data_IF_631601124693
#
_entry.id   IF_631601124693
#
_cell.length_a   1.000
_cell.length_b   1.000
_cell.length_c   1.000
_cell.angle_alpha   90.00
_cell.angle_beta   90.00
_cell.angle_gamma   90.00
#
_symmetry.space_group_name_H-M   'P 1'
#
loop_
_entity.id
_entity.type
_entity.pdbx_description
1 polymer ?
#
# COMPACT_ATOMS: atom_id res chain seq x y z
N UNK A 1 -4.51 -24.07 12.44
CA UNK A 1 -3.30 -24.29 11.37
C UNK A 1 -4.05 -23.28 10.52
N UNK A 2 -3.23 -22.55 9.62
CA UNK A 2 -3.55 -21.48 8.88
C UNK A 2 -4.11 -22.96 7.74
N UNK A 3 -4.80 -23.11 6.39
CA UNK A 3 -4.76 -24.15 5.42
C UNK A 3 -3.37 -23.67 4.93
N UNK A 4 -2.84 -24.15 3.54
CA UNK A 4 -1.80 -24.11 3.02
C UNK A 4 -1.93 -22.67 1.70
N UNK A 5 -1.40 -22.06 2.05
CA UNK A 5 -1.38 -20.42 1.16
C UNK A 5 -1.42 -21.01 -0.22
N UNK A 6 -2.11 -20.63 -1.39
CA UNK A 6 -2.04 -20.86 -2.96
C UNK A 6 -2.10 -19.73 -3.76
N UNK A 7 -2.65 -18.64 -2.83
CA UNK A 7 -2.11 -17.28 -4.15
C UNK A 7 -1.95 -16.23 -2.82
N UNK A 8 -1.35 -15.05 -3.44
CA UNK A 8 -1.30 -13.80 -2.55
C UNK A 8 -1.79 -12.63 -3.45
N UNK A 9 -2.77 -11.62 -2.75
CA UNK A 9 -3.31 -10.29 -2.76
C UNK A 9 -1.99 -9.48 -1.82
N UNK A 10 -1.79 -8.73 -2.58
CA UNK A 10 -0.85 -7.07 -1.52
C UNK A 10 -1.68 -6.40 -1.79
N UNK A 11 -2.13 -5.71 -1.05
CA UNK A 11 -1.88 -3.84 -0.55
C UNK A 11 -0.50 -3.50 -1.85
N UNK A 12 -0.59 -2.10 -1.76
CA UNK A 12 1.08 -1.50 -2.41
C UNK A 12 1.28 -0.46 -1.41
N UNK A 13 0.89 0.54 -1.34
CA UNK A 13 1.26 1.73 0.03
C UNK A 13 1.15 0.43 0.86
N UNK A 14 2.61 1.05 1.69
CA UNK A 14 2.55 0.81 3.37
C UNK A 14 3.08 -1.07 3.52
N UNK A 15 2.65 -1.77 2.28
CA UNK A 15 3.04 -2.93 2.06
C UNK A 15 3.92 -3.43 1.58
N UNK A 16 4.13 -2.80 -0.04
CA UNK A 16 5.29 -3.35 -0.89
C UNK A 16 6.10 -2.10 -1.00
N UNK A 17 5.21 -1.04 -0.77
CA UNK A 17 5.88 0.06 -1.36
C UNK A 17 6.02 1.26 0.07
N UNK A 18 7.37 1.97 0.71
CA UNK A 18 7.31 2.62 1.99
C UNK A 18 7.06 4.24 1.32
N UNK A 19 5.42 3.92 0.87
CA UNK A 19 5.47 5.11 0.07
C UNK A 19 4.36 6.04 1.17
N UNK A 20 3.75 5.62 2.14
CA UNK A 20 2.74 6.64 3.02
C UNK A 20 3.81 7.85 3.13
N UNK A 21 4.40 8.19 3.77
CA UNK A 21 5.65 9.41 4.20
C UNK A 21 5.84 10.52 3.13
N UNK A 22 5.06 10.09 1.94
CA UNK A 22 4.32 11.32 0.50
C UNK A 22 3.73 11.83 1.56
N UNK A 23 2.53 11.33 1.84
CA UNK A 23 1.35 12.26 2.11
C UNK A 23 1.76 13.41 3.36
N UNK A 24 2.27 12.65 4.32
CA UNK A 24 2.87 13.70 5.71
C UNK A 24 3.73 14.77 4.88
N UNK A 25 4.70 14.87 3.77
CA UNK A 25 6.02 15.66 3.65
C UNK A 25 5.51 16.26 2.38
N UNK A 26 4.20 16.00 2.15
CA UNK A 26 4.27 16.69 0.37
C UNK A 26 3.96 18.03 0.79
N UNK A 27 3.08 18.91 1.35
CA UNK A 27 3.72 20.31 1.50
C UNK A 27 4.51 20.93 2.28
N UNK A 28 5.49 20.39 2.69
CA UNK A 28 6.49 20.52 3.05
C UNK A 28 7.69 20.50 1.68
N UNK A 29 7.53 19.75 1.29
CA UNK A 29 8.56 19.61 0.24
C UNK A 29 8.07 20.44 -1.18
N UNK A 30 6.58 20.70 -1.10
CA UNK A 30 6.15 21.81 -2.06
C UNK A 30 6.61 23.44 -1.68
N UNK A 31 6.17 23.21 -0.89
CA UNK A 31 7.15 24.79 -0.19
C UNK A 31 8.44 25.09 -0.36
N UNK A 32 9.37 24.21 0.30
CA UNK A 32 10.90 24.31 0.25
C UNK A 32 11.30 24.15 -1.61
N UNK A 33 10.75 23.16 -2.59
CA UNK A 33 10.95 23.63 -4.05
C UNK A 33 10.78 24.69 -4.69
N UNK A 34 9.40 25.73 -3.98
CA UNK A 34 9.52 27.07 -4.28
C UNK A 34 10.43 27.98 -3.72
N UNK A 35 11.18 28.01 -3.03
CA UNK A 35 12.24 28.65 -2.25
C UNK A 35 11.83 29.27 -0.68
N UNK A 36 10.85 28.93 -0.15
CA UNK A 36 10.41 29.36 0.74
C UNK A 36 10.53 27.96 1.85
N UNK A 37 11.12 28.84 3.11
CA UNK A 37 10.75 27.87 4.38
C UNK A 37 9.79 27.60 5.20
N UNK A 38 9.98 26.04 5.23
CA UNK A 38 8.54 25.33 5.78
C UNK A 38 8.61 25.86 7.36
N UNK A 39 7.21 25.99 7.84
CA UNK A 39 6.95 26.11 9.33
C UNK A 39 6.88 24.84 10.26
N UNK A 40 7.05 25.51 11.08
CA UNK A 40 6.97 24.20 12.49
C UNK A 40 5.61 23.54 12.44
N UNK A 41 5.51 22.46 12.74
CA UNK A 41 4.06 22.06 12.78
C UNK A 41 3.50 21.23 11.48
N UNK A 42 4.20 22.16 10.29
CA UNK A 42 3.24 22.09 9.26
C UNK A 42 3.21 20.45 8.45
N UNK A 43 3.52 19.68 8.70
CA UNK A 43 3.17 18.50 8.50
C UNK A 43 1.93 17.76 9.27
N UNK A 44 1.52 18.14 10.44
CA UNK A 44 0.90 17.90 11.58
C UNK A 44 -0.18 18.81 10.98
N UNK A 45 -0.86 19.84 10.58
CA UNK A 45 -1.35 20.72 9.88
C UNK A 45 -1.94 20.87 9.16
N UNK A 46 -1.29 20.15 7.67
CA UNK A 46 -1.53 19.42 6.58
C UNK A 46 -2.15 18.03 6.11
N UNK A 47 -2.03 17.41 7.49
CA UNK A 47 -1.93 15.63 7.42
C UNK A 47 -3.32 15.23 7.29
N UNK A 48 -3.96 15.88 8.15
CA UNK A 48 -6.15 15.77 7.92
C UNK A 48 -6.57 16.13 7.24
N UNK A 49 -6.45 17.79 6.26
CA UNK A 49 -6.76 18.17 5.55
C UNK A 49 -6.63 17.42 3.91
N UNK A 50 -8.37 17.90 3.36
CA UNK A 50 -8.28 17.51 1.71
C UNK A 50 -7.02 18.22 1.31
N UNK A 51 -6.44 17.80 -0.12
CA UNK A 51 -5.71 18.08 -1.11
C UNK A 51 -6.13 19.99 -1.21
N UNK A 52 -7.36 19.98 -1.61
CA UNK A 52 -8.14 21.72 -1.90
C UNK A 52 -7.81 22.72 -0.67
N UNK A 53 -8.27 22.05 0.95
CA UNK A 53 -7.78 22.55 1.89
C UNK A 53 -6.79 22.53 2.29
N UNK A 54 -5.40 21.93 1.79
CA UNK A 54 -4.02 22.34 2.28
C UNK A 54 -3.23 23.08 1.20
N UNK A 55 -4.23 23.18 -0.33
CA UNK A 55 -3.89 24.29 -1.05
C UNK A 55 -4.21 25.79 -0.39
N UNK A 56 -5.36 25.54 0.08
CA UNK A 56 -6.15 27.00 0.62
C UNK A 56 -4.99 27.56 1.50
N UNK A 57 -4.55 27.15 2.67
CA UNK A 57 -3.82 26.75 3.63
C UNK A 57 -2.75 27.36 3.17
N UNK A 58 -2.20 26.67 2.19
CA UNK A 58 -0.21 27.09 1.59
C UNK A 58 -0.33 28.06 1.21
N UNK A 59 -1.42 28.57 0.19
CA UNK A 59 -1.29 29.73 -0.68
C UNK A 59 -1.98 31.10 0.43
N UNK A 60 -2.61 31.01 1.21
CA UNK A 60 -2.69 31.72 2.36
C UNK A 60 -1.34 31.94 3.39
N UNK A 61 -0.66 31.13 4.01
CA UNK A 61 0.21 30.70 4.83
C UNK A 61 1.69 31.53 4.79
N UNK A 62 1.68 31.31 2.78
CA UNK A 62 3.17 31.62 2.14
C UNK A 62 3.18 32.90 1.29
N UNK A 63 1.57 33.61 1.05
CA UNK A 63 0.95 34.52 0.12
C UNK A 63 1.55 33.99 -1.46
N UNK A 64 1.05 33.01 -1.95
CA UNK A 64 1.77 32.25 -2.85
C UNK A 64 0.85 33.01 -3.98
N UNK A 65 1.24 33.38 -5.00
CA UNK A 65 1.02 34.24 -6.45
C UNK A 65 0.43 33.42 -7.43
N UNK A 66 -0.37 31.89 -7.31
CA UNK A 66 -1.13 30.55 -7.93
C UNK A 66 -2.51 30.62 -7.24
N UNK A 67 -2.86 30.03 -8.17
CA UNK A 67 -4.36 29.60 -7.89
C UNK A 67 -4.42 28.39 -7.13
N UNK A 68 -5.60 28.40 -6.20
CA UNK A 68 -5.40 27.07 -5.48
C UNK A 68 -5.95 25.41 -6.22
N UNK A 69 -6.53 25.52 -7.33
CA UNK A 69 -6.56 24.87 -8.36
C UNK A 69 -4.91 24.10 -8.77
N UNK A 70 -4.13 25.43 -9.11
CA UNK A 70 -2.54 25.17 -9.60
C UNK A 70 -2.05 24.79 -8.66
N UNK A 71 -2.01 25.13 -7.65
CA UNK A 71 -1.29 24.63 -6.11
C UNK A 71 -1.87 22.30 -6.10
N UNK A 72 -3.30 22.34 -6.17
CA UNK A 72 -3.75 21.13 -6.62
C UNK A 72 -3.18 20.63 -7.88
N UNK A 73 -3.03 20.52 -8.53
CA UNK A 73 -2.41 20.31 -9.45
C UNK A 73 -0.85 19.87 -9.37
N UNK A 74 -0.36 21.33 -8.69
CA UNK A 74 1.34 20.75 -8.59
C UNK A 74 1.85 19.57 -7.58
N UNK A 75 0.92 19.36 -6.13
CA UNK A 75 0.54 18.52 -5.34
C UNK A 75 0.57 16.87 -6.41
N UNK A 76 -0.55 16.89 -7.18
CA UNK A 76 -1.30 15.45 -7.88
C UNK A 76 0.28 15.39 -8.54
N UNK A 77 1.34 16.22 -9.14
CA UNK A 77 2.44 16.02 -10.01
C UNK A 77 3.42 15.60 -9.43
N UNK A 78 3.78 16.26 -8.18
CA UNK A 78 5.02 15.39 -7.00
C UNK A 78 4.14 14.58 -6.53
N UNK A 79 3.36 13.95 -6.23
CA UNK A 79 2.56 12.73 -6.20
C UNK A 79 3.50 11.77 -6.93
N UNK A 80 3.09 12.00 -8.45
CA UNK A 80 3.43 11.04 -9.27
C UNK A 80 5.05 11.35 -9.65
N UNK A 81 5.45 12.27 -9.42
CA UNK A 81 6.85 11.91 -9.45
C UNK A 81 7.57 11.09 -8.81
N UNK A 82 6.87 11.61 -7.72
CA UNK A 82 7.24 10.67 -6.42
C UNK A 82 7.29 8.78 -6.30
N UNK A 83 6.42 8.64 -6.92
CA UNK A 83 6.25 7.05 -7.06
C UNK A 83 6.68 7.25 -8.52
N UNK A 84 7.12 7.41 -9.96
CA UNK A 84 7.47 7.28 -11.05
C UNK A 84 9.07 7.00 -10.76
N UNK A 85 9.71 8.32 -9.78
CA UNK A 85 11.38 8.18 -9.44
C UNK A 85 11.60 8.14 -8.50
N UNK A 86 11.02 8.04 -7.16
CA UNK A 86 12.01 8.43 -5.79
C UNK A 86 11.54 6.86 -4.73
N UNK A 87 10.08 6.49 -4.65
CA UNK A 87 9.07 5.63 -3.86
C UNK A 87 9.89 4.17 -3.70
N UNK A 88 10.53 3.79 -2.67
CA UNK A 88 11.58 2.28 -2.42
C UNK A 88 10.33 1.37 -2.54
N UNK A 89 11.02 0.01 -2.83
CA UNK A 89 10.07 -0.95 -1.87
C UNK A 89 10.43 -1.24 -0.57
N UNK A 90 9.52 -1.56 0.26
CA UNK A 90 9.95 -2.09 1.44
C UNK A 90 11.06 -3.38 1.56
N UNK A 91 11.55 -3.44 2.28
CA UNK A 91 12.89 -4.39 3.10
C UNK A 91 12.02 -5.57 2.85
N UNK A 92 12.47 -6.44 2.28
CA UNK A 92 12.58 -7.56 2.11
C UNK A 92 11.72 -8.42 0.88
N UNK A 93 10.68 -7.11 0.15
CA UNK A 93 10.01 -7.55 -1.00
C UNK A 93 10.80 -8.04 -2.29
N UNK A 94 11.94 -7.89 -2.35
CA UNK A 94 12.22 -8.66 -3.74
C UNK A 94 12.75 -9.95 -3.05
N UNK A 95 12.77 -10.26 -1.93
CA UNK A 95 13.12 -11.76 -1.39
C UNK A 95 11.62 -12.52 -1.35
N UNK A 96 11.02 -11.75 -0.93
CA UNK A 96 9.61 -12.49 -0.88
C UNK A 96 9.23 -12.64 -1.77
N UNK A 97 9.31 -12.10 -2.89
CA UNK A 97 8.80 -12.51 -4.53
C UNK A 97 9.41 -13.41 -4.87
N UNK A 98 10.94 -13.78 -4.97
CA UNK A 98 11.78 -13.97 -5.65
C UNK A 98 11.14 -15.85 -4.78
N UNK A 99 11.19 -15.78 -3.39
CA UNK A 99 10.81 -17.20 -2.80
C UNK A 99 9.40 -17.45 -3.20
N UNK A 100 8.06 -16.99 -3.27
CA UNK A 100 7.02 -16.81 -4.00
C UNK A 100 7.17 -17.64 -5.74
N UNK A 101 8.07 -17.19 -6.41
CA UNK A 101 7.98 -17.28 -7.45
C UNK A 101 8.74 -19.36 -7.63
N UNK A 102 9.76 -19.19 -6.45
CA UNK A 102 10.23 -20.37 -6.70
C UNK A 102 9.07 -21.56 -6.33
N UNK A 103 8.31 -21.09 -5.06
CA UNK A 103 7.03 -22.10 -4.74
C UNK A 103 5.77 -21.48 -5.68
N UNK A 104 6.50 -21.10 -6.69
CA UNK A 104 5.21 -20.83 -7.64
C UNK A 104 3.77 -20.81 -6.93
N UNK A 105 3.81 -19.78 -6.05
CA UNK A 105 2.90 -19.21 -5.75
C UNK A 105 2.57 -18.04 -6.58
N UNK A 106 1.46 -17.64 -6.80
CA UNK A 106 1.03 -16.44 -7.38
C UNK A 106 0.51 -14.97 -6.54
N UNK A 107 0.91 -13.80 -7.12
CA UNK A 107 0.74 -12.95 -6.61
C UNK A 107 -0.11 -11.69 -7.38
N UNK A 108 -0.96 -11.07 -7.00
CA UNK A 108 -1.76 -9.71 -7.30
C UNK A 108 -1.40 -8.25 -6.61
N UNK A 109 -1.68 -7.42 -7.05
CA UNK A 109 -1.65 -6.50 -5.99
C UNK A 109 -3.25 -5.99 -6.05
N UNK A 110 -3.67 -5.44 -5.22
CA UNK A 110 -4.98 -4.82 -5.04
C UNK A 110 -5.05 -3.72 -4.24
N UNK A 111 -4.98 -2.18 -5.02
CA UNK A 111 -5.05 -0.86 -4.33
C UNK A 111 -5.82 0.15 -4.62
N UNK A 112 -5.81 1.06 -3.57
CA UNK A 112 -6.57 2.62 -4.33
C UNK A 112 -5.96 3.55 -4.41
N UNK A 113 -4.75 3.09 -5.19
CA UNK A 113 -3.45 3.73 -5.71
C UNK A 113 -3.72 4.03 -6.97
N UNK A 114 -3.23 5.27 -8.25
CA UNK A 114 -3.76 5.09 -9.43
C UNK A 114 -2.78 4.14 -9.89
N UNK A 115 -3.42 3.20 -10.71
CA UNK A 115 -2.26 1.69 -11.55
C UNK A 115 -1.12 2.20 -12.25
N UNK A 116 -0.92 3.36 -12.82
CA UNK A 116 0.38 3.99 -13.14
C UNK A 116 1.25 4.15 -11.90
N UNK A 117 0.84 5.04 -11.17
CA UNK A 117 1.96 5.26 -10.00
C UNK A 117 2.21 3.96 -9.09
N UNK A 118 1.35 2.81 -9.11
CA UNK A 118 2.07 1.77 -8.64
C UNK A 118 2.72 0.61 -9.87
N UNK A 119 2.31 0.84 -11.01
CA UNK A 119 2.89 0.12 -11.89
C UNK A 119 4.33 0.65 -12.05
N UNK A 120 4.62 1.89 -12.61
CA UNK A 120 5.98 2.59 -12.44
C UNK A 120 7.02 2.23 -11.17
N UNK A 121 6.43 2.41 -10.04
CA UNK A 121 6.90 2.09 -8.93
C UNK A 121 7.70 0.53 -9.17
N UNK A 122 6.88 -0.29 -8.84
CA UNK A 122 6.59 -1.86 -8.61
C UNK A 122 7.75 -2.04 -9.89
N UNK A 123 7.52 -1.68 -11.42
CA UNK A 123 8.96 -1.94 -12.31
C UNK A 123 10.42 -1.42 -12.06
N UNK A 124 10.15 -0.05 -11.64
CA UNK A 124 12.07 0.51 -10.97
C UNK A 124 11.91 -0.16 -9.80
N UNK A 125 10.85 -0.77 -9.51
CA UNK A 125 11.60 -1.80 -8.05
C UNK A 125 12.24 -3.10 -8.34
N UNK A 126 12.00 -3.60 -9.17
CA UNK A 126 11.65 -4.92 -9.99
C UNK A 126 10.81 -5.53 -9.49
N UNK A 127 9.49 -5.56 -8.85
CA UNK A 127 8.80 -6.38 -8.40
C UNK A 127 7.92 -6.66 -9.68
N UNK A 128 7.45 -5.92 -10.46
CA UNK A 128 6.03 -5.97 -11.14
C UNK A 128 6.37 -7.01 -12.52
N UNK A 129 7.45 -7.66 -12.52
CA UNK A 129 7.86 -9.20 -13.08
C UNK A 129 7.19 -10.20 -12.70
N UNK A 130 7.10 -10.11 -11.17
CA UNK A 130 6.31 -11.34 -10.66
C UNK A 130 5.11 -11.66 -9.99
N UNK A 131 4.43 -10.39 -10.64
CA UNK A 131 3.01 -9.95 -10.46
C UNK A 131 2.19 -10.71 -11.75
N UNK A 132 0.85 -11.27 -11.70
CA UNK A 132 -0.10 -11.30 -12.56
C UNK A 132 -1.26 -10.06 -12.98
N UNK A 133 -1.42 -9.58 -12.22
CA UNK A 133 -1.95 -8.28 -12.85
C UNK A 133 -1.65 -7.29 -11.07
N UNK A 134 -2.46 -6.00 -11.25
CA UNK A 134 -2.42 -4.93 -10.17
C UNK A 134 -4.04 -4.45 -10.32
N UNK A 135 -4.89 -4.89 -9.99
CA UNK A 135 -6.30 -4.60 -9.76
C UNK A 135 -5.98 -3.20 -8.65
N UNK A 136 -7.62 -2.02 -8.97
CA UNK A 136 -7.63 -1.06 -8.80
C UNK A 136 -8.88 -0.56 -8.07
N UNK A 137 -8.58 0.35 -7.06
CA UNK A 137 -10.69 0.37 -6.80
C UNK A 137 -11.17 1.19 -7.44
N UNK A 138 -10.23 2.19 -8.50
CA UNK A 138 -11.29 2.89 -9.55
C UNK A 138 -11.47 2.09 -10.50
N UNK A 139 -10.65 1.24 -11.09
CA UNK A 139 -11.55 -0.15 -11.95
C UNK A 139 -12.37 -0.80 -11.60
N UNK A 140 -12.51 -1.32 -10.68
CA UNK A 140 -13.47 -2.15 -9.69
C UNK A 140 -14.87 -1.47 -9.52
N UNK A 141 -14.62 -0.03 -9.47
CA UNK A 141 -15.58 0.83 -9.37
C UNK A 141 -16.54 0.52 -7.70
N UNK A 142 -15.70 0.10 -6.74
CA UNK A 142 -16.04 0.33 -5.25
C UNK A 142 -14.57 0.28 -4.33
N UNK A 143 -14.51 0.86 -3.59
CA UNK A 143 -13.74 1.14 -2.10
C UNK A 143 -13.70 -0.11 -1.89
N UNK A 144 -11.57 -0.25 -1.02
CA UNK A 144 -11.59 -1.36 -0.35
C UNK A 144 -12.44 -1.64 0.93
N UNK A 145 -13.92 -1.03 1.52
CA UNK A 145 -14.93 -1.86 2.54
C UNK A 145 -15.63 -2.25 1.86
N UNK A 146 -15.47 -2.53 0.49
CA UNK A 146 -16.19 -4.00 -0.40
C UNK A 146 -15.23 -4.97 -0.69
N UNK A 147 -15.36 -6.39 -0.37
CA UNK A 147 -14.57 -7.22 -0.54
C UNK A 147 -14.64 -7.83 -2.16
N UNK A 148 -15.19 -6.46 -3.18
CA UNK A 148 -15.27 -7.12 -4.29
C UNK A 148 -14.00 -7.18 -5.16
N UNK A 149 -12.88 -6.33 -4.99
CA UNK A 149 -11.25 -6.24 -5.59
C UNK A 149 -10.46 -7.45 -4.78
N UNK A 150 -10.97 -8.14 -4.20
CA UNK A 150 -10.33 -9.38 -3.40
C UNK A 150 -10.72 -10.64 -4.33
N UNK A 151 -12.06 -10.69 -4.69
CA UNK A 151 -12.91 -11.26 -4.92
C UNK A 151 -12.63 -11.78 -6.11
N UNK A 152 -12.46 -10.32 -7.09
CA UNK A 152 -12.21 -10.33 -8.56
C UNK A 152 -10.53 -10.42 -8.55
N UNK A 153 -9.50 -10.76 -7.59
CA UNK A 153 -8.58 -11.00 -7.67
C UNK A 153 -8.88 -12.39 -7.31
N UNK A 154 -9.05 -13.00 -6.05
CA UNK A 154 -8.96 -14.23 -6.42
C UNK A 154 -9.08 -15.31 -7.00
N UNK A 155 -10.44 -15.00 -8.04
CA UNK A 155 -11.11 -15.72 -9.21
C UNK A 155 -10.43 -15.44 -10.18
N UNK A 156 -9.25 -14.68 -10.69
CA UNK A 156 -7.99 -14.73 -11.47
C UNK A 156 -7.05 -15.39 -11.54
N UNK A 157 -6.54 -15.35 -9.94
CA UNK A 157 -5.74 -16.32 -9.62
C UNK A 157 -6.22 -18.16 -9.40
N UNK A 158 -7.63 -18.11 -9.98
CA UNK A 158 -7.97 -19.77 -9.90
C UNK A 158 -7.86 -20.03 -8.29
N UNK A 159 -7.96 -19.37 -7.32
CA UNK A 159 -8.09 -19.73 -6.18
C UNK A 159 -9.61 -19.72 -5.00
N UNK A 160 -9.82 -20.18 -3.96
CA UNK A 160 -10.57 -19.70 -3.15
C UNK A 160 -10.34 -18.90 -2.31
N UNK A 161 -11.18 -17.81 -1.25
CA UNK A 161 -10.63 -17.06 -0.45
C UNK A 161 -10.09 -17.39 0.68
N UNK A 162 -10.52 -18.90 0.78
CA UNK A 162 -9.90 -19.71 2.41
C UNK A 162 -8.04 -20.11 2.02
N UNK A 163 -7.91 -20.22 0.53
CA UNK A 163 -6.63 -20.51 -0.02
C UNK A 163 -5.51 -19.54 0.22
N UNK A 164 -6.41 -17.93 -0.24
CA UNK A 164 -5.68 -16.90 -0.94
C UNK A 164 -5.62 -15.61 0.55
N UNK A 165 -4.21 -15.79 0.77
CA UNK A 165 -3.59 -14.44 1.46
C UNK A 165 -3.99 -13.01 1.45
N UNK A 166 -4.85 -12.30 1.85
CA UNK A 166 -4.57 -10.86 1.50
C UNK A 166 -3.72 -10.31 2.35
N UNK A 167 -2.68 -9.28 1.97
CA UNK A 167 -1.70 -8.64 3.01
C UNK A 167 -1.91 -6.85 2.67
N UNK A 168 -2.17 -6.17 3.88
CA UNK A 168 -2.89 -5.05 3.94
C UNK A 168 -1.80 -4.36 5.14
N UNK A 169 -1.81 -3.19 5.45
CA UNK A 169 -1.52 -2.45 6.41
C UNK A 169 -3.10 -1.49 7.39
N UNK A 170 -3.84 -1.64 6.47
CA UNK A 170 -5.31 -0.98 7.38
C UNK A 170 -6.14 -2.03 7.79
N UNK A 171 -6.67 -1.73 8.94
CA UNK A 171 -7.53 -2.24 9.41
C UNK A 171 -8.71 -2.87 8.84
N UNK A 172 -9.13 -1.33 8.31
CA UNK A 172 -10.48 -1.48 7.60
C UNK A 172 -10.51 -2.58 6.22
N UNK A 173 -9.30 -2.69 5.46
CA UNK A 173 -8.98 -3.26 4.62
C UNK A 173 -9.10 -4.82 4.78
N UNK A 174 -7.85 -5.02 5.86
CA UNK A 174 -7.99 -6.29 6.33
C UNK A 174 -9.04 -6.84 7.10
N UNK A 175 -10.09 -6.29 7.39
CA UNK A 175 -11.38 -6.89 8.31
C UNK A 175 -12.53 -6.93 7.08
N UNK A 176 -12.10 -6.32 5.96
CA UNK A 176 -13.08 -6.25 4.89
C UNK A 176 -12.60 -7.64 3.95
N UNK A 177 -11.71 -8.04 4.04
CA UNK A 177 -11.03 -9.33 3.41
C UNK A 177 -11.12 -10.71 4.00
N UNK A 178 -10.97 -10.52 5.53
CA UNK A 178 -11.41 -11.51 6.66
C UNK A 178 -13.04 -11.99 6.72
N UNK A 179 -13.37 -10.88 6.91
CA UNK A 179 -15.35 -11.16 6.58
C UNK A 179 -15.77 -11.76 5.29
N UNK A 180 -14.54 -11.55 4.36
CA UNK A 180 -15.12 -12.23 2.71
C UNK A 180 -14.32 -13.65 2.87
N UNK A 181 -14.13 -13.99 4.26
CA UNK A 181 -13.01 -15.67 4.28
C UNK A 181 -12.15 -15.76 3.69
N UNK A 182 -10.87 -14.46 3.63
CA UNK A 182 -9.87 -14.78 3.24
C UNK A 182 -8.55 -14.88 4.53
N UNK A 183 -7.57 -15.53 3.93
CA UNK A 183 -6.58 -15.21 5.15
C UNK A 183 -5.95 -14.25 5.45
N UNK A 184 -5.59 -13.80 6.16
CA UNK A 184 -5.20 -11.76 6.47
C UNK A 184 -3.34 -11.47 6.89
N UNK A 185 -3.20 -11.22 7.14
CA UNK A 185 -2.03 -10.88 7.19
C UNK A 185 -1.76 -9.23 7.29
N UNK A 186 -1.56 -8.32 8.43
CA UNK A 186 -1.29 -6.95 9.48
C UNK A 186 0.09 -7.21 8.68
N UNK A 187 0.50 -5.74 7.87
CA UNK A 187 1.84 -5.25 8.23
C UNK A 187 1.85 -4.30 8.52
N UNK A 188 2.90 -3.71 9.46
CA UNK A 188 3.59 -3.01 10.07
C UNK A 188 4.27 -1.57 9.08
N UNK A 189 3.38 -0.58 9.54
CA UNK A 189 3.66 0.36 8.78
C UNK A 189 3.35 1.94 9.69
N UNK A 190 4.63 2.23 10.43
CA UNK A 190 5.15 3.09 11.31
C UNK A 190 3.86 4.57 10.99
N UNK A 191 3.52 4.75 10.05
CA UNK A 191 2.51 6.13 8.96
C UNK A 191 1.17 5.26 8.77
N UNK A 192 1.45 3.63 8.71
CA UNK A 192 0.27 3.51 8.19
C UNK A 192 -0.80 3.28 9.59
N UNK A 193 -1.79 2.48 9.69
CA UNK A 193 -2.89 2.01 10.54
C UNK A 193 -2.39 2.42 12.34
N UNK A 194 -3.13 3.39 12.32
CA UNK A 194 -2.90 3.67 13.97
C UNK A 194 -3.44 3.18 15.27
N UNK A 195 -4.79 2.33 15.12
CA UNK A 195 -4.64 1.21 15.44
C UNK A 195 -4.05 -0.04 15.67
N UNK A 196 -2.73 -0.82 15.62
CA UNK A 196 -1.79 -1.24 15.69
C UNK A 196 -2.18 -2.68 16.28
N UNK A 197 -2.80 -2.56 17.71
CA UNK A 197 -3.13 -3.25 18.15
C UNK A 197 -4.56 -4.27 17.91
N UNK A 198 -5.55 -3.47 17.50
CA UNK A 198 -6.52 -4.01 16.80
C UNK A 198 -5.87 -4.37 15.47
N UNK A 199 -5.13 -3.91 14.56
CA UNK A 199 -4.96 -4.28 13.20
C UNK A 199 -4.24 -6.22 13.62
N UNK A 200 -3.09 -6.03 14.48
CA UNK A 200 -2.69 -7.26 15.10
C UNK A 200 -3.96 -8.20 15.78
N UNK A 201 -4.56 -8.03 15.87
CA UNK A 201 -5.85 -9.03 16.83
C UNK A 201 -6.79 -9.77 15.55
N UNK A 202 -6.88 -8.90 14.73
CA UNK A 202 -7.87 -9.05 13.33
C UNK A 202 -7.05 -9.56 12.58
N UNK A 203 -5.91 -9.38 12.37
CA UNK A 203 -5.06 -10.53 11.21
C UNK A 203 -5.03 -11.73 11.70
N UNK A 204 -4.80 -13.04 11.13
CA UNK A 204 -4.80 -14.37 10.92
C UNK A 204 -2.93 -14.26 11.52
N UNK A 205 -2.48 -13.05 10.91
CA UNK A 205 -1.11 -13.16 10.77
C UNK A 205 -0.37 -11.76 11.12
N UNK A 206 0.43 -11.36 11.77
CA UNK A 206 0.50 -10.30 11.76
C UNK A 206 2.51 -9.70 12.04
N UNK A 207 2.77 -9.15 11.13
CA UNK A 207 4.29 -9.57 10.59
C UNK A 207 4.91 -7.60 11.10
N UNK A 208 6.02 -7.73 11.64
CA UNK A 208 6.67 -6.38 11.54
C UNK A 208 7.40 -6.28 9.91
N UNK A 209 7.60 -6.87 9.25
CA UNK A 209 8.08 -6.48 7.99
C UNK A 209 7.90 -8.10 6.86
N UNK A 210 8.07 -7.58 5.44
CA UNK A 210 8.03 -8.77 4.51
C UNK A 210 9.14 -9.91 4.82
N UNK A 211 9.77 -9.83 5.16
CA UNK A 211 10.99 -11.04 5.66
C UNK A 211 9.97 -12.17 6.92
N UNK A 212 9.43 -11.15 8.09
CA UNK A 212 8.64 -12.12 8.88
C UNK A 212 7.88 -12.66 8.11
N UNK A 213 6.62 -11.97 6.73
CA UNK A 213 5.71 -12.43 6.51
C UNK A 213 6.27 -13.93 5.53
N UNK A 214 7.49 -14.13 5.28
CA UNK A 214 8.34 -15.06 3.95
C UNK A 214 9.02 -15.70 4.94
N UNK A 215 8.90 -16.15 6.38
CA UNK A 215 9.47 -16.99 6.79
C UNK A 215 7.90 -17.69 7.52
N UNK A 216 7.14 -16.84 7.77
CA UNK A 216 5.75 -17.08 7.88
C UNK A 216 5.14 -18.55 6.74
N UNK A 217 5.33 -17.98 5.53
CA UNK A 217 4.75 -18.57 4.39
C UNK A 217 5.46 -20.16 4.43
N UNK A 218 6.74 -19.83 4.67
CA UNK A 218 7.99 -20.78 4.39
C UNK A 218 7.64 -22.15 5.64
N UNK A 219 7.49 -21.48 7.16
CA UNK A 219 6.76 -22.29 7.61
C UNK A 219 5.73 -23.27 7.48
N UNK A 220 4.58 -22.63 7.09
CA UNK A 220 3.15 -22.83 7.02
C UNK A 220 3.09 -23.98 5.75
N UNK A 221 3.61 -23.88 4.92
CA UNK A 221 4.39 -24.32 3.53
C UNK A 221 5.24 -25.49 3.11
N UNK A 222 6.24 -25.67 4.11
CA UNK A 222 7.10 -26.69 3.56
C UNK A 222 8.12 -27.09 4.73
N UNK A 223 7.30 -26.41 6.26
CA UNK A 223 8.25 -26.84 7.56
C UNK A 223 8.12 -28.19 7.97
N UNK A 224 7.60 -29.40 7.57
CA UNK A 224 6.77 -30.46 8.38
C UNK A 224 7.29 -31.37 7.23
N UNK A 225 8.29 -31.81 6.65
CA UNK A 225 9.24 -32.52 5.71
C UNK A 225 10.37 -32.76 6.93
N UNK A 226 10.90 -33.31 8.14
CA UNK A 226 11.74 -33.88 8.18
C UNK A 226 11.13 -34.87 9.59
#
# INVERSE_FOLDING_TARGET
MISLVKAIIFDADGVLLDSLSIWRKLGKRYITDLGYQPVAGMDEILFPMSMEQGAAWLKSRFALGFSEEKIVEDLKVRIQNYYFEEVPAKSGARELFQYLASQKIPAVVATSSPKEHIRRALKRNGLLPFLKEIYTTSEIGESKYSPKIYLTAAKVLGTEPSMTLVVEDSLYALQTAGKAGFLTAGIYDALGEPDQEQLKKDAHIYCQNLTELQNYIFTENGGNEK
#
